data_IF_600533271444
#
_entry.id   IF_600533271444
#
_cell.length_a   1.000
_cell.length_b   1.000
_cell.length_c   1.000
_cell.angle_alpha   90.00
_cell.angle_beta   90.00
_cell.angle_gamma   90.00
#
_symmetry.space_group_name_H-M   'P 1'
#
loop_
_entity.id
_entity.type
_entity.pdbx_description
1 polymer ?
#
# COMPACT_ATOMS: atom_id res chain seq x y z
N UNK A 1 -24.58 -14.40 -2.19
CA UNK A 1 -24.17 -13.61 -1.27
C UNK A 1 -24.71 -12.22 -2.44
N UNK A 2 -24.36 -11.00 -1.51
CA UNK A 2 -24.41 -10.15 -1.95
C UNK A 2 -23.75 -9.55 -2.60
N UNK A 3 -23.37 -8.34 -3.54
CA UNK A 3 -22.29 -8.22 -4.26
C UNK A 3 -21.25 -7.27 -3.08
N UNK A 4 -22.42 -6.52 -1.99
CA UNK A 4 -21.92 -5.80 -0.73
C UNK A 4 -21.26 -6.34 0.18
N UNK A 5 -21.22 -7.17 0.24
CA UNK A 5 -20.68 -8.54 1.23
C UNK A 5 -19.10 -8.99 0.90
N UNK A 6 -19.12 -9.20 -0.43
CA UNK A 6 -18.28 -10.14 -1.61
C UNK A 6 -17.24 -8.71 -1.34
N UNK A 7 -17.40 -6.96 -1.65
CA UNK A 7 -16.82 -6.10 -1.99
C UNK A 7 -15.97 -5.71 -0.60
N UNK A 8 -16.73 -6.18 0.82
CA UNK A 8 -16.41 -5.90 1.98
C UNK A 8 -15.42 -6.83 2.51
N UNK A 9 -15.65 -7.99 1.86
CA UNK A 9 -14.82 -9.08 2.11
C UNK A 9 -12.82 -8.95 1.48
N UNK A 10 -13.00 -8.29 -0.13
CA UNK A 10 -11.88 -7.72 -0.45
C UNK A 10 -11.54 -6.42 -0.31
N UNK A 11 -11.89 -5.49 0.20
CA UNK A 11 -11.67 -4.59 0.94
C UNK A 11 -10.38 -5.25 1.88
N UNK A 12 -11.38 -5.79 2.90
CA UNK A 12 -10.45 -6.36 4.33
C UNK A 12 -9.28 -7.38 3.58
N UNK A 13 -9.64 -7.88 2.39
CA UNK A 13 -8.42 -8.80 2.22
C UNK A 13 -7.05 -8.39 1.87
N UNK A 14 -7.52 -7.04 0.96
CA UNK A 14 -6.35 -5.78 0.66
C UNK A 14 -5.48 -5.74 2.18
N UNK A 15 -7.02 -4.83 3.07
CA UNK A 15 -6.38 -4.24 4.26
C UNK A 15 -5.39 -5.36 5.24
N UNK A 16 -5.75 -6.32 5.03
CA UNK A 16 -4.84 -7.51 5.84
C UNK A 16 -3.93 -8.57 4.73
N UNK A 17 -3.95 -7.88 3.70
CA UNK A 17 -2.34 -8.51 3.18
C UNK A 17 -1.22 -8.31 3.46
N UNK A 18 -0.04 -9.20 3.04
CA UNK A 18 1.11 -8.98 3.72
C UNK A 18 1.65 -8.09 3.05
N UNK A 19 1.90 -7.97 1.41
CA UNK A 19 2.01 -7.54 0.57
C UNK A 19 1.83 -6.09 1.55
N UNK A 20 0.42 -5.28 1.24
CA UNK A 20 -0.15 -4.36 1.55
C UNK A 20 0.73 -3.45 2.86
N UNK A 21 0.90 -4.36 3.64
CA UNK A 21 1.32 -4.23 4.78
C UNK A 21 3.01 -3.41 4.81
N UNK A 22 3.71 -4.83 4.21
CA UNK A 22 4.90 -4.72 3.53
C UNK A 22 5.59 -3.30 3.06
N UNK A 23 4.76 -3.14 2.13
CA UNK A 23 4.94 -1.50 1.20
C UNK A 23 4.67 -0.17 2.38
N UNK A 24 3.71 -0.25 3.03
CA UNK A 24 3.37 0.82 4.18
C UNK A 24 4.44 0.70 4.79
N UNK A 25 5.34 -0.12 5.72
CA UNK A 25 6.46 -0.06 6.86
C UNK A 25 7.55 0.22 6.46
N UNK A 26 7.77 -0.19 4.92
CA UNK A 26 9.13 0.40 4.16
C UNK A 26 8.81 2.33 3.74
N UNK A 27 7.87 2.33 3.44
CA UNK A 27 7.08 3.71 3.36
C UNK A 27 7.75 4.30 4.53
N UNK A 28 7.62 4.17 5.77
CA UNK A 28 7.36 4.36 6.72
C UNK A 28 9.01 4.43 7.19
N UNK A 29 9.64 3.40 7.02
CA UNK A 29 11.11 3.50 6.95
C UNK A 29 11.84 4.69 5.94
N UNK A 30 11.96 4.85 4.91
CA UNK A 30 12.14 5.53 3.80
C UNK A 30 12.07 7.03 3.75
N UNK A 31 10.90 6.94 4.38
CA UNK A 31 10.31 8.92 4.60
C UNK A 31 10.34 9.05 6.18
N UNK A 32 11.36 8.42 6.91
CA UNK A 32 11.20 8.39 8.24
C UNK A 32 12.63 9.53 8.71
N UNK A 33 12.60 10.71 9.27
CA UNK A 33 14.03 11.81 9.28
C UNK A 33 14.60 11.41 10.47
N UNK A 34 13.76 10.22 11.84
CA UNK A 34 14.67 10.13 12.34
C UNK A 34 15.47 8.51 12.29
N UNK A 35 16.84 8.61 13.00
CA UNK A 35 17.53 7.32 13.45
C UNK A 35 18.99 7.29 12.25
N UNK A 36 18.88 6.37 12.55
CA UNK A 36 20.14 6.35 11.39
C UNK A 36 20.50 6.99 9.87
N UNK A 37 22.08 7.00 9.25
CA UNK A 37 21.74 7.60 8.29
C UNK A 37 21.90 6.44 6.85
N UNK A 38 21.77 5.45 7.82
CA UNK A 38 21.94 3.71 6.60
C UNK A 38 20.42 2.74 6.99
N UNK A 39 19.58 2.82 6.29
CA UNK A 39 18.40 2.15 6.44
C UNK A 39 18.45 0.64 5.39
N UNK A 40 17.45 0.01 6.07
CA UNK A 40 17.82 -1.31 5.70
C UNK A 40 15.87 -1.66 5.27
N UNK A 41 15.95 -1.63 3.87
CA UNK A 41 14.15 -1.94 4.01
C UNK A 41 14.37 -3.05 2.61
N UNK A 42 13.61 -3.68 2.43
CA UNK A 42 12.68 -4.42 1.37
C UNK A 42 12.88 -4.33 -0.16
N UNK A 43 13.38 -4.71 -1.03
CA UNK A 43 13.30 -4.16 -2.78
C UNK A 43 12.22 -4.38 -3.08
N UNK A 44 11.58 -3.11 -3.80
CA UNK A 44 10.48 -3.52 -4.55
C UNK A 44 10.08 -4.68 -5.72
N UNK A 45 9.64 -5.45 -5.28
CA UNK A 45 9.03 -6.53 -6.06
C UNK A 45 9.56 -7.86 -5.97
N UNK A 46 10.38 -7.55 -4.54
CA UNK A 46 11.46 -9.18 -4.65
C UNK A 46 11.70 -9.12 -2.34
N UNK A 47 11.86 -10.10 -2.35
CA UNK A 47 11.81 -10.31 -0.58
C UNK A 47 13.65 -9.83 -0.02
N UNK A 48 13.97 -10.16 -0.93
CA UNK A 48 15.67 -9.34 -0.59
C UNK A 48 15.84 -8.01 0.28
N UNK A 49 16.60 -7.59 1.17
CA UNK A 49 16.84 -7.10 1.58
C UNK A 49 17.88 -6.00 1.47
N UNK A 50 17.64 -4.89 0.89
CA UNK A 50 19.14 -3.64 0.52
C UNK A 50 19.40 -2.71 1.64
N UNK A 51 20.71 -1.99 1.59
CA UNK A 51 20.91 -1.13 2.48
C UNK A 51 21.25 0.03 2.03
N UNK A 52 20.25 0.82 2.22
CA UNK A 52 20.22 2.42 1.42
C UNK A 52 21.06 3.21 2.41
N UNK A 53 21.31 4.54 1.89
CA UNK A 53 21.98 5.77 2.79
C UNK A 53 20.42 6.73 2.67
N UNK A 54 20.47 7.08 3.13
CA UNK A 54 19.19 8.08 3.41
C UNK A 54 19.22 9.48 2.51
N UNK A 55 18.03 10.05 2.08
CA UNK A 55 18.49 11.36 1.15
C UNK A 55 19.52 10.82 -0.28
N UNK A 56 19.82 9.77 -0.56
CA UNK A 56 20.54 9.46 -2.14
C UNK A 56 19.42 9.66 -2.93
N UNK A 57 19.95 9.87 -4.20
CA UNK A 57 18.91 9.80 -5.19
C UNK A 57 17.94 7.69 -5.36
N UNK A 58 19.08 7.03 -5.00
CA UNK A 58 18.83 5.68 -4.91
C UNK A 58 17.33 5.42 -4.00
N UNK A 59 17.62 6.10 -3.11
CA UNK A 59 16.53 6.31 -1.89
C UNK A 59 15.33 6.80 -2.33
N UNK A 60 15.56 8.04 -2.59
CA UNK A 60 14.05 8.58 -3.18
C UNK A 60 13.54 8.08 -4.58
N UNK A 61 14.45 6.78 -5.35
CA UNK A 61 13.99 6.40 -6.44
C UNK A 61 12.84 4.78 -5.65
N UNK A 62 13.63 4.10 -5.09
CA UNK A 62 12.49 3.01 -4.20
C UNK A 62 11.88 3.46 -3.72
N UNK A 63 11.94 4.93 -2.64
CA UNK A 63 10.80 5.76 -2.16
C UNK A 63 9.29 5.92 -3.03
N UNK A 64 9.67 6.67 -4.10
CA UNK A 64 9.20 6.27 -5.59
C UNK A 64 8.07 5.05 -5.69
N UNK A 65 9.26 3.74 -6.22
CA UNK A 65 8.72 2.90 -6.56
C UNK A 65 7.75 2.32 -5.27
N UNK A 66 7.97 2.31 -4.39
CA UNK A 66 7.06 2.16 -2.86
C UNK A 66 5.63 2.65 -3.03
N UNK A 67 5.61 3.92 -3.28
CA UNK A 67 4.60 5.07 -3.17
C UNK A 67 3.63 4.64 -4.82
N UNK A 68 4.33 4.16 -5.65
CA UNK A 68 3.38 4.01 -6.80
C UNK A 68 2.86 2.47 -6.69
N UNK A 69 3.62 1.38 -6.05
CA UNK A 69 3.02 0.16 -5.38
C UNK A 69 2.12 0.32 -4.52
N UNK A 70 2.15 1.49 -3.53
CA UNK A 70 0.88 1.92 -2.48
C UNK A 70 -0.24 2.64 -3.38
N UNK A 71 -0.06 3.35 -4.20
CA UNK A 71 -0.74 3.89 -5.05
C UNK A 71 -1.75 3.27 -5.71
N UNK A 72 -1.33 1.92 -6.19
CA UNK A 72 -2.46 0.81 -7.26
C UNK A 72 -3.94 0.46 -6.04
N UNK A 73 -2.67 -0.17 -4.67
CA UNK A 73 -3.56 -0.62 -3.99
C UNK A 73 -4.88 0.54 -3.16
N UNK A 74 -4.72 1.41 -3.63
CA UNK A 74 -5.29 2.69 -2.08
C UNK A 74 -6.59 3.19 -3.92
N UNK A 75 -6.08 3.07 -4.70
CA UNK A 75 -6.92 2.98 -6.41
C UNK A 75 -7.76 2.21 -6.41
N UNK A 76 -7.33 0.34 -6.28
CA UNK A 76 -8.43 -0.36 -5.83
C UNK A 76 -9.36 -0.39 -5.08
N UNK A 77 -9.06 0.15 -3.67
CA UNK A 77 -9.65 -0.08 -2.55
C UNK A 77 -10.73 1.21 -2.56
N UNK A 78 -10.48 2.68 -3.32
CA UNK A 78 -11.46 3.19 -3.83
C UNK A 78 -12.20 2.82 -5.10
N UNK A 79 -12.04 2.02 -5.81
CA UNK A 79 -13.17 2.19 -6.48
C UNK A 79 -14.21 1.16 -6.08
N UNK A 80 -13.68 0.05 -5.04
CA UNK A 80 -14.52 -1.20 -4.33
C UNK A 80 -15.22 0.04 -3.66
N UNK A 81 -14.54 1.04 -2.83
CA UNK A 81 -15.75 1.67 -1.72
C UNK A 81 -16.71 2.24 -2.60
N UNK A 82 -16.33 3.38 -3.66
CA UNK A 82 -17.41 3.57 -4.97
C UNK A 82 -18.38 2.55 -5.16
N UNK A 83 -17.77 1.25 -5.40
CA UNK A 83 -18.86 0.56 -5.91
C UNK A 83 -19.80 0.08 -4.65
N UNK A 84 -19.30 -0.33 -3.88
CA UNK A 84 -20.33 -0.80 -2.82
C UNK A 84 -21.16 0.73 -1.98
N UNK A 85 -20.53 1.71 -2.60
CA UNK A 85 -21.63 2.75 -2.07
C UNK A 85 -22.33 3.36 -3.00
N UNK A 86 -22.48 2.96 -4.40
CA UNK A 86 -23.36 2.72 -5.96
C UNK A 86 -24.27 1.88 -5.27
N UNK A 87 -24.19 0.58 -5.02
CA UNK A 87 -24.90 -0.10 -4.83
C UNK A 87 -26.08 0.02 -3.70
N UNK A 88 -25.28 0.30 -2.43
CA UNK A 88 -26.09 0.55 -0.69
C UNK A 88 -27.26 2.03 -1.31
N UNK A 89 -26.86 2.68 -1.90
CA UNK A 89 -27.94 3.74 -2.87
C UNK A 89 -28.99 2.63 -3.73
N UNK A 90 -28.62 2.32 -4.98
CA UNK A 90 -29.46 1.44 -5.70
C UNK A 90 -30.48 0.70 -4.61
N UNK A 91 -30.16 0.07 -3.55
CA UNK A 91 -30.79 -0.97 -2.71
C UNK A 91 -31.46 -0.10 -1.73
N UNK A 92 -30.68 0.72 -0.96
CA UNK A 92 -31.61 1.24 0.13
C UNK A 92 -32.28 3.19 -0.16
N UNK A 93 -31.67 3.70 -1.04
CA UNK A 93 -31.85 4.52 -1.56
C UNK A 93 -32.96 5.00 -2.59
#
# INVERSE_FOLDING_TARGET
MSRIMEIEREIQEIKKSQDFKKINENIQILESNSGSRSIRVESPGSDEKIMLRRNTDEAKEITRSYQDMRKAYIDKLRELEHEKTRLKRELFG
#
